data_IF_349403164909
#
_entry.id   IF_349403164909
#
_cell.length_a   1.000
_cell.length_b   1.000
_cell.length_c   1.000
_cell.angle_alpha   90.00
_cell.angle_beta   90.00
_cell.angle_gamma   90.00
#
_symmetry.space_group_name_H-M   'P 1'
#
loop_
_entity.id
_entity.type
_entity.pdbx_description
1 polymer ?
#
# COMPACT_ATOMS: atom_id res chain seq x y z
N UNK A 1 -37.38 36.33 -2.24
CA UNK A 1 -37.31 35.88 -1.01
C UNK A 1 -37.28 34.40 -0.77
N UNK A 2 -36.39 33.66 -0.16
CA UNK A 2 -36.69 32.34 0.72
C UNK A 2 -36.41 31.09 -0.33
N UNK A 3 -35.28 30.43 0.05
CA UNK A 3 -35.19 29.22 0.45
C UNK A 3 -36.05 28.19 0.13
N UNK A 4 -35.19 26.82 -0.89
CA UNK A 4 -35.10 25.59 -0.80
C UNK A 4 -33.80 24.61 -0.75
N UNK A 5 -33.40 23.93 -0.69
CA UNK A 5 -33.34 23.28 0.28
C UNK A 5 -31.97 22.61 0.31
N UNK A 6 -31.09 22.89 1.51
CA UNK A 6 -29.67 22.41 1.69
C UNK A 6 -30.36 20.90 1.93
N UNK A 7 -30.10 19.73 0.89
CA UNK A 7 -30.06 18.41 0.53
C UNK A 7 -28.80 17.78 -0.07
N UNK A 8 -27.94 16.96 0.87
CA UNK A 8 -27.69 15.77 0.26
C UNK A 8 -26.41 15.49 1.72
N UNK A 9 -27.06 14.12 2.00
CA UNK A 9 -26.71 13.94 3.13
C UNK A 9 -24.80 12.79 2.68
N UNK A 10 -24.06 13.47 2.59
CA UNK A 10 -23.17 12.71 1.83
C UNK A 10 -21.99 11.69 2.74
N UNK A 11 -21.99 10.47 2.25
CA UNK A 11 -21.69 9.48 2.91
C UNK A 11 -20.19 9.30 2.84
N UNK A 12 -19.89 8.91 4.05
CA UNK A 12 -18.42 7.72 4.45
C UNK A 12 -18.51 7.09 5.81
N UNK A 13 -19.47 6.06 6.10
CA UNK A 13 -19.28 4.83 6.70
C UNK A 13 -17.80 4.53 7.06
N UNK A 14 -16.66 5.09 7.89
CA UNK A 14 -15.63 4.38 8.77
C UNK A 14 -15.84 3.52 8.95
N UNK A 15 -16.18 2.44 8.15
CA UNK A 15 -16.14 0.37 8.33
C UNK A 15 -14.21 0.53 8.66
N UNK A 16 -14.13 1.06 10.30
CA UNK A 16 -12.41 0.96 10.38
C UNK A 16 -12.62 -0.75 10.32
N UNK A 17 -12.19 -1.14 9.17
CA UNK A 17 -11.21 -2.34 8.82
C UNK A 17 -11.27 -3.62 10.19
N UNK A 18 -11.56 -4.27 9.44
CA UNK A 18 -11.53 -6.64 10.07
C UNK A 18 -10.10 -6.36 10.56
N UNK A 19 -9.93 -6.41 11.50
CA UNK A 19 -8.51 -6.80 12.12
C UNK A 19 -8.28 -8.41 11.44
N UNK A 20 -7.65 -8.40 10.62
CA UNK A 20 -6.82 -9.26 9.71
C UNK A 20 -5.20 -8.95 10.44
N UNK A 21 -4.25 -9.36 10.10
CA UNK A 21 -3.20 -9.18 10.56
C UNK A 21 -2.53 -8.52 9.03
N UNK A 22 -2.25 -7.29 8.95
CA UNK A 22 -2.28 -6.55 7.39
C UNK A 22 -1.57 -7.47 7.07
N UNK A 23 -2.14 -7.90 5.50
CA UNK A 23 -1.89 -9.37 4.59
C UNK A 23 -0.33 -7.93 3.97
N UNK A 24 0.22 -8.65 3.33
CA UNK A 24 1.52 -8.58 2.93
C UNK A 24 0.81 -8.02 1.08
N UNK A 25 -0.13 -8.03 0.87
CA UNK A 25 -1.05 -6.87 0.08
C UNK A 25 -1.33 -5.84 0.06
N UNK A 26 -2.17 -5.69 1.44
CA UNK A 26 -1.96 -4.39 1.90
C UNK A 26 -1.10 -3.44 2.23
N UNK A 27 -0.04 -3.88 2.71
CA UNK A 27 1.30 -3.10 2.74
C UNK A 27 2.01 -2.69 1.34
N UNK A 28 1.73 -3.77 0.74
CA UNK A 28 2.19 -3.59 -0.99
C UNK A 28 1.68 -2.27 -1.45
N UNK A 29 0.00 -2.53 -1.03
CA UNK A 29 -0.78 -1.34 -1.74
C UNK A 29 -0.64 0.03 -1.17
N UNK A 30 0.09 -0.11 0.48
CA UNK A 30 -0.22 1.30 0.95
C UNK A 30 1.63 1.91 0.46
N UNK A 31 2.33 0.53 -0.07
CA UNK A 31 3.85 1.08 -0.89
C UNK A 31 3.79 1.90 -2.04
N UNK A 32 2.70 1.31 -2.72
CA UNK A 32 2.92 1.09 -3.77
C UNK A 32 1.91 2.66 -4.39
N UNK A 33 0.93 3.24 -3.44
CA UNK A 33 0.89 4.70 -3.49
C UNK A 33 1.62 5.52 -2.91
N UNK A 34 2.15 5.09 -1.77
CA UNK A 34 3.75 6.23 -1.54
C UNK A 34 4.71 6.14 -3.00
N UNK A 35 5.13 5.28 -3.53
CA UNK A 35 5.79 5.33 -4.63
C UNK A 35 5.39 5.84 -5.81
N UNK A 36 3.94 6.28 -6.20
CA UNK A 36 3.20 6.81 -7.04
C UNK A 36 3.39 8.43 -6.57
N UNK A 37 2.72 8.78 -5.57
CA UNK A 37 2.65 10.31 -5.32
C UNK A 37 4.36 10.51 -5.12
N UNK A 38 5.15 9.89 -5.29
CA UNK A 38 7.07 10.01 -5.22
C UNK A 38 6.93 10.26 -7.46
N UNK A 39 6.01 9.89 -8.24
CA UNK A 39 6.22 9.99 -9.46
C UNK A 39 6.69 8.78 -10.29
N UNK A 40 7.51 7.46 -9.81
CA UNK A 40 8.29 6.97 -10.00
C UNK A 40 7.01 5.79 -10.41
N UNK A 41 7.06 5.66 -11.88
CA UNK A 41 6.06 5.00 -12.70
C UNK A 41 6.74 3.61 -12.96
N UNK A 42 7.62 3.37 -12.93
CA UNK A 42 8.68 2.12 -13.48
C UNK A 42 9.04 1.28 -12.40
N UNK A 43 8.25 0.89 -11.83
CA UNK A 43 9.03 -0.11 -10.53
C UNK A 43 7.99 -1.58 -10.39
N UNK A 44 8.94 -2.74 -9.77
CA UNK A 44 8.04 -3.77 -9.15
C UNK A 44 8.55 -3.77 -8.04
N UNK A 45 7.06 -4.18 -7.10
CA UNK A 45 7.08 -5.10 -5.58
C UNK A 45 6.57 -6.43 -5.75
N UNK A 46 7.39 -7.03 -5.37
CA UNK A 46 7.61 -8.42 -5.45
C UNK A 46 7.85 -8.81 -3.71
N UNK A 47 6.93 -9.99 -3.44
CA UNK A 47 6.97 -10.29 -1.79
C UNK A 47 8.07 -11.56 -2.01
N UNK A 48 8.57 -11.57 -1.25
CA UNK A 48 9.79 -12.78 -1.23
C UNK A 48 10.08 -13.12 -0.51
N UNK A 49 10.67 -14.30 0.16
CA UNK A 49 11.16 -14.82 1.34
C UNK A 49 12.16 -14.10 2.01
N UNK A 50 12.75 -14.81 3.40
CA UNK A 50 13.71 -13.60 3.84
C UNK A 50 15.29 -14.58 2.82
N UNK A 51 15.38 -15.52 2.60
CA UNK A 51 16.43 -16.11 2.70
C UNK A 51 16.57 -15.32 1.06
N UNK A 52 15.39 -15.06 -0.16
CA UNK A 52 15.31 -14.69 -1.16
C UNK A 52 15.96 -13.09 -1.66
N UNK A 53 15.96 -12.49 -0.63
CA UNK A 53 16.48 -11.48 -0.34
C UNK A 53 17.76 -11.08 -0.74
N UNK A 54 18.46 -10.82 -1.66
CA UNK A 54 19.21 -10.84 -2.22
C UNK A 54 20.78 -9.54 -1.13
N UNK A 55 19.03 -8.42 -1.47
CA UNK A 55 19.79 -6.72 -1.07
C UNK A 55 18.56 -6.35 0.26
N UNK A 56 19.17 -6.27 1.40
CA UNK A 56 18.34 -5.64 1.89
C UNK A 56 17.96 -3.88 1.90
N UNK A 57 18.58 -3.59 0.72
CA UNK A 57 18.44 -1.99 0.33
C UNK A 57 17.02 -1.76 -0.54
N UNK A 58 16.85 -2.68 -1.16
CA UNK A 58 15.78 -3.29 -1.89
C UNK A 58 14.44 -3.54 -1.05
N UNK A 59 14.60 -3.85 0.42
CA UNK A 59 13.06 -4.24 1.20
C UNK A 59 12.61 -2.66 1.58
N UNK A 60 11.39 -2.64 1.28
CA UNK A 60 10.73 -1.65 1.27
C UNK A 60 9.43 -1.74 2.25
N UNK A 61 9.57 -3.02 2.48
CA UNK A 61 8.54 -3.58 3.83
C UNK A 61 9.03 -4.73 4.36
N UNK A 62 8.11 -5.25 5.40
CA UNK A 62 8.38 -6.90 5.69
C UNK A 62 6.77 -6.93 6.44
N UNK A 63 6.00 -8.02 5.91
CA UNK A 63 4.97 -8.74 6.30
C UNK A 63 4.96 -10.16 6.53
N UNK A 64 3.59 -10.82 7.31
CA UNK A 64 3.73 -11.89 7.68
C UNK A 64 4.48 -12.44 9.17
N UNK A 65 4.67 -11.43 9.82
CA UNK A 65 5.17 -11.48 10.99
C UNK A 65 6.75 -11.73 11.31
N UNK A 66 7.42 -11.17 9.90
CA UNK A 66 8.76 -11.32 9.60
C UNK A 66 9.35 -12.35 8.82
N UNK A 67 8.13 -12.87 8.07
CA UNK A 67 8.70 -14.33 7.57
C UNK A 67 9.09 -13.86 5.76
N UNK A 68 7.99 -12.65 5.27
CA UNK A 68 8.06 -12.31 4.50
C UNK A 68 8.51 -10.84 4.00
N UNK A 69 9.44 -10.73 3.08
CA UNK A 69 9.58 -9.17 2.69
C UNK A 69 9.49 -8.54 1.29
N UNK A 70 9.28 -7.40 1.30
CA UNK A 70 8.59 -6.70 -0.14
C UNK A 70 9.63 -6.17 -0.48
N UNK A 71 9.95 -6.50 -1.61
CA UNK A 71 11.30 -5.81 -2.35
C UNK A 71 10.66 -4.85 -3.54
N UNK A 72 11.01 -4.21 -3.71
CA UNK A 72 11.44 -2.79 -4.69
C UNK A 72 12.48 -3.05 -5.78
N UNK A 73 11.94 -3.74 -6.87
CA UNK A 73 13.03 -2.97 -8.17
C UNK A 73 12.66 -2.02 -9.06
N UNK A 74 13.30 -1.27 -9.02
CA UNK A 74 13.38 0.31 -9.95
C UNK A 74 13.50 -0.17 -11.23
N UNK A 75 12.81 -0.54 -12.24
CA UNK A 75 12.68 -0.65 -13.61
C UNK A 75 13.21 0.40 -14.51
N UNK A 76 15.21 0.77 -14.13
CA UNK A 76 15.04 2.05 -14.90
C UNK A 76 15.85 1.37 -16.19
N UNK A 77 15.20 1.62 -16.83
CA UNK A 77 15.22 1.40 -18.58
C UNK A 77 16.20 2.46 -18.98
#
# INVERSE_FOLDING_TARGET
MKRFALAVIGTVMATSVLAAPKSCEELKAEIEAKIQANNVNSYTLEIVSNDEVHDQNMVVGTCDNGTKKIIYQKNDR
#
